data_IF_675626749449
#
_entry.id   IF_675626749449
#
_cell.length_a   1.000
_cell.length_b   1.000
_cell.length_c   1.000
_cell.angle_alpha   90.00
_cell.angle_beta   90.00
_cell.angle_gamma   90.00
#
_symmetry.space_group_name_H-M   'P 1'
#
loop_
_entity.id
_entity.type
_entity.pdbx_description
1 polymer ?
#
# COMPACT_ATOMS: atom_id res chain seq x y z
N UNK A 1 71.37 39.03 -4.69
CA UNK A 1 71.55 37.30 -5.17
C UNK A 1 71.73 36.36 -4.24
N UNK A 2 72.82 36.07 -3.86
CA UNK A 2 72.82 35.02 -2.55
C UNK A 2 71.96 35.22 -1.38
N UNK A 3 72.31 36.89 -0.84
CA UNK A 3 71.63 37.11 0.54
C UNK A 3 70.13 37.25 0.39
N UNK A 4 69.48 36.78 -0.36
CA UNK A 4 67.93 36.54 -0.20
C UNK A 4 67.71 34.96 -0.38
N UNK A 5 68.39 33.86 -0.98
CA UNK A 5 68.29 32.91 -1.58
C UNK A 5 68.24 32.20 -0.23
N UNK A 6 69.75 32.19 0.88
CA UNK A 6 69.69 31.66 2.10
C UNK A 6 68.35 31.92 3.14
N UNK A 7 68.13 32.69 3.14
CA UNK A 7 67.10 33.34 4.12
C UNK A 7 65.40 32.44 3.45
N UNK A 8 65.56 32.47 2.46
CA UNK A 8 64.30 31.58 1.18
C UNK A 8 64.11 30.20 1.74
N UNK A 9 65.28 29.46 1.48
CA UNK A 9 65.57 28.17 1.26
C UNK A 9 65.09 27.69 3.03
N UNK A 10 66.00 28.78 3.90
CA UNK A 10 65.82 28.08 5.64
C UNK A 10 64.25 28.00 5.69
N UNK A 11 62.94 28.94 5.42
CA UNK A 11 62.03 28.90 5.30
C UNK A 11 61.42 28.45 4.87
N UNK A 12 61.62 28.13 3.29
CA UNK A 12 61.16 26.82 2.68
C UNK A 12 61.13 25.34 2.94
N UNK A 13 62.36 25.21 3.95
CA UNK A 13 62.55 23.90 4.56
C UNK A 13 62.00 23.83 5.92
N UNK A 14 62.11 24.70 6.59
CA UNK A 14 61.17 25.34 7.71
C UNK A 14 59.51 24.75 7.50
N UNK A 15 58.78 25.47 6.63
CA UNK A 15 57.61 25.20 6.30
C UNK A 15 56.98 23.99 5.90
N UNK A 16 58.02 23.72 4.97
CA UNK A 16 58.41 22.00 4.30
C UNK A 16 57.84 20.83 5.84
N UNK A 17 59.39 21.02 6.90
CA UNK A 17 58.88 20.41 8.03
C UNK A 17 57.52 20.20 8.98
N UNK A 18 57.60 21.61 9.41
CA UNK A 18 56.34 21.61 9.83
C UNK A 18 54.39 21.56 9.00
N UNK A 19 54.99 21.16 7.90
CA UNK A 19 53.29 20.70 7.48
C UNK A 19 53.23 19.15 7.38
N UNK A 20 55.18 18.52 7.51
CA UNK A 20 54.75 17.01 7.37
C UNK A 20 54.52 16.50 8.92
N UNK A 21 54.18 17.39 9.77
CA UNK A 21 54.16 17.24 11.26
C UNK A 21 52.60 17.12 11.39
N UNK A 22 52.09 16.22 10.87
CA UNK A 22 50.45 15.61 10.98
C UNK A 22 50.66 14.12 10.64
N UNK A 23 51.33 13.48 10.95
CA UNK A 23 51.14 12.00 10.99
C UNK A 23 52.08 11.16 11.94
N UNK A 24 53.18 11.53 12.81
CA UNK A 24 53.85 11.01 13.42
C UNK A 24 54.35 11.30 14.54
N UNK A 25 54.55 11.23 15.91
CA UNK A 25 55.25 11.96 16.84
C UNK A 25 56.91 11.86 17.22
N UNK A 26 57.39 11.30 15.71
CA UNK A 26 58.95 10.61 15.86
C UNK A 26 59.82 12.30 15.28
N UNK A 27 60.73 12.44 15.80
CA UNK A 27 62.00 13.20 15.53
C UNK A 27 62.80 13.23 14.03
N UNK A 28 62.57 13.96 13.23
CA UNK A 28 63.08 13.48 11.56
C UNK A 28 64.49 13.28 11.88
N UNK A 29 65.33 13.40 13.13
CA UNK A 29 66.60 12.66 12.64
C UNK A 29 66.12 11.42 13.57
N UNK A 30 65.48 11.06 14.08
CA UNK A 30 65.45 9.43 14.45
C UNK A 30 64.84 8.77 13.62
N UNK A 31 63.94 9.60 12.63
CA UNK A 31 63.65 9.12 11.34
C UNK A 31 64.95 8.89 10.13
N UNK A 32 65.75 9.61 10.27
CA UNK A 32 66.84 9.34 9.05
C UNK A 32 68.00 8.51 9.34
N UNK A 33 68.16 8.21 10.34
CA UNK A 33 68.76 7.49 11.51
C UNK A 33 68.51 5.82 11.21
N UNK A 34 66.85 5.78 11.43
CA UNK A 34 66.06 4.23 11.45
C UNK A 34 66.19 4.30 10.27
N UNK A 35 65.96 5.01 9.14
CA UNK A 35 65.97 5.04 7.56
C UNK A 35 67.87 3.98 6.68
N UNK A 36 68.22 4.75 7.18
CA UNK A 36 69.59 4.47 6.82
C UNK A 36 70.21 2.96 7.69
N UNK A 37 69.93 2.55 8.73
CA UNK A 37 70.09 1.83 9.14
C UNK A 37 68.98 -0.02 9.12
N UNK A 38 68.13 0.45 8.53
CA UNK A 38 66.65 -0.43 7.49
C UNK A 38 67.19 -0.77 6.92
N UNK A 39 67.68 0.36 5.71
CA UNK A 39 67.97 -0.38 4.35
C UNK A 39 68.99 -1.30 4.02
N UNK A 40 68.67 -2.69 3.59
CA UNK A 40 70.16 -3.55 3.57
C UNK A 40 70.92 -3.39 2.31
N UNK A 41 70.49 -2.55 1.30
CA UNK A 41 71.30 -2.01 0.73
C UNK A 41 72.47 -1.23 0.84
N UNK A 42 72.11 -0.24 1.46
CA UNK A 42 73.34 1.08 2.26
C UNK A 42 73.90 0.40 2.96
N UNK A 43 73.46 -0.52 3.85
CA UNK A 43 74.43 -1.77 4.79
C UNK A 43 75.60 -2.63 3.92
N UNK A 44 74.96 -2.95 3.19
CA UNK A 44 75.88 -4.29 2.37
C UNK A 44 76.89 -3.72 1.28
N UNK A 45 76.40 -1.87 1.13
CA UNK A 45 77.62 -0.73 -0.18
C UNK A 45 78.48 -0.22 1.09
N UNK A 46 77.96 -0.12 2.29
CA UNK A 46 79.08 0.84 3.05
C UNK A 46 80.10 -0.72 3.88
N UNK A 47 79.76 -1.85 4.22
CA UNK A 47 80.50 -3.02 4.45
C UNK A 47 81.47 -3.26 3.11
N UNK A 48 80.54 -3.16 1.82
CA UNK A 48 81.60 -3.54 0.92
C UNK A 48 83.19 -2.75 0.56
N UNK A 49 82.64 -1.47 0.95
CA UNK A 49 83.70 -0.08 0.84
C UNK A 49 84.26 -0.24 2.00
N UNK A 50 83.88 -0.44 3.23
CA UNK A 50 84.97 -0.77 4.45
C UNK A 50 86.00 -1.62 4.24
N UNK A 51 85.05 -2.85 3.82
CA UNK A 51 85.85 -4.19 3.66
C UNK A 51 87.11 -3.76 2.35
N UNK A 52 86.93 -3.32 1.39
CA UNK A 52 88.02 -2.85 0.43
C UNK A 52 89.15 -1.82 0.55
N UNK A 53 88.20 -1.21 1.85
CA UNK A 53 89.57 0.07 2.39
C UNK A 53 90.38 -0.82 3.09
N UNK A 54 89.79 -1.83 3.61
CA UNK A 54 90.36 -2.31 5.05
C UNK A 54 91.40 -3.71 4.09
N UNK A 55 91.32 -4.04 2.79
CA UNK A 55 92.40 -4.52 1.75
C UNK A 55 93.67 -3.40 1.75
N UNK A 56 93.77 -2.16 2.03
CA UNK A 56 94.92 -1.03 1.35
C UNK A 56 95.62 -1.31 2.60
N UNK A 57 97.03 -1.89 2.18
CA UNK A 57 98.01 -2.66 3.45
C UNK A 57 98.72 -0.75 3.74
N UNK A 58 98.58 -1.18 5.37
CA UNK A 58 99.30 0.10 6.11
C UNK A 58 97.97 0.55 7.01
N UNK A 59 96.66 0.05 7.05
CA UNK A 59 95.67 0.01 7.88
C UNK A 59 95.43 -0.96 9.05
N UNK A 60 94.75 -0.98 9.99
CA UNK A 60 94.16 -2.24 10.86
C UNK A 60 93.40 -3.32 10.16
N UNK A 61 93.69 -4.12 9.19
CA UNK A 61 92.83 -4.62 8.74
C UNK A 61 91.84 -5.34 9.15
N UNK A 62 92.35 -5.86 10.18
CA UNK A 62 91.40 -6.84 11.24
C UNK A 62 89.88 -6.31 11.46
N UNK A 63 90.57 -5.08 11.97
CA UNK A 63 89.24 -4.03 12.58
C UNK A 63 88.29 -4.36 11.59
N UNK A 64 88.45 -3.39 10.12
CA UNK A 64 87.99 -2.97 8.94
C UNK A 64 87.09 -4.42 8.24
N UNK A 65 87.99 -5.38 8.33
CA UNK A 65 86.92 -6.92 7.76
C UNK A 65 86.09 -6.77 8.98
N UNK A 66 86.37 -7.28 10.26
CA UNK A 66 85.05 -6.97 11.13
C UNK A 66 83.96 -6.54 10.98
N UNK A 67 84.61 -5.31 11.23
CA UNK A 67 82.62 -4.21 10.90
C UNK A 67 82.67 -4.27 9.20
N UNK A 68 82.72 -4.85 8.39
CA UNK A 68 82.60 -5.49 6.71
C UNK A 68 81.64 -6.24 7.25
N UNK A 69 82.15 -7.42 7.99
CA UNK A 69 81.22 -9.02 7.89
C UNK A 69 80.08 -8.46 8.98
N UNK A 70 80.04 -7.51 9.85
CA UNK A 70 78.90 -7.05 10.82
C UNK A 70 77.91 -6.56 9.84
N UNK A 71 78.73 -5.45 9.34
CA UNK A 71 77.59 -4.55 8.96
C UNK A 71 77.14 -5.30 7.00
N UNK A 72 77.84 -6.07 6.19
CA UNK A 72 77.43 -7.18 5.60
C UNK A 72 76.48 -8.14 5.99
N UNK A 73 76.35 -9.11 7.10
CA UNK A 73 75.64 -10.04 7.43
C UNK A 73 74.48 -9.09 8.15
N UNK A 74 74.63 -7.75 8.92
CA UNK A 74 72.80 -6.77 9.25
C UNK A 74 72.56 -7.12 8.04
N UNK A 75 73.20 -6.35 6.92
CA UNK A 75 72.60 -6.04 5.20
C UNK A 75 71.60 -7.24 4.96
N UNK A 76 72.21 -8.60 5.05
CA UNK A 76 71.85 -9.82 4.47
C UNK A 76 70.82 -10.29 5.68
N UNK A 77 70.64 -10.17 6.26
CA UNK A 77 69.35 -10.62 7.05
C UNK A 77 67.96 -9.52 7.05
N UNK A 78 68.55 -8.27 7.25
CA UNK A 78 67.32 -7.08 6.65
C UNK A 78 66.59 -7.60 5.08
N UNK A 79 67.66 -7.89 4.11
CA UNK A 79 66.91 -8.24 3.05
C UNK A 79 66.17 -9.64 2.74
N UNK A 80 66.57 -10.44 3.68
CA UNK A 80 65.75 -11.96 3.75
C UNK A 80 64.74 -11.79 4.34
N UNK A 81 64.87 -10.56 5.54
CA UNK A 81 63.40 -10.42 5.74
C UNK A 81 62.33 -9.47 5.36
N UNK A 82 62.80 -8.12 4.76
CA UNK A 82 62.15 -7.73 3.60
C UNK A 82 61.82 -8.44 2.53
N UNK A 83 62.72 -9.41 2.01
CA UNK A 83 61.61 -10.24 0.78
C UNK A 83 60.83 -10.98 1.29
N UNK A 84 61.07 -12.01 2.60
CA UNK A 84 59.85 -12.43 3.26
C UNK A 84 58.42 -12.09 3.44
N UNK A 85 58.56 -10.61 4.16
CA UNK A 85 57.37 -10.01 3.81
C UNK A 85 56.97 -9.50 2.72
N UNK A 86 57.83 -9.24 1.66
CA UNK A 86 57.55 -9.00 0.07
C UNK A 86 56.37 -9.88 -0.43
N UNK A 87 57.30 -11.19 -0.01
CA UNK A 87 56.46 -12.44 -0.47
C UNK A 87 54.92 -12.59 0.51
N UNK A 88 54.60 -11.91 1.35
CA UNK A 88 53.70 -12.40 2.27
C UNK A 88 53.05 -11.15 1.70
N UNK A 89 52.84 -9.92 1.84
CA UNK A 89 52.09 -8.64 1.00
C UNK A 89 51.92 -8.76 -0.26
N UNK A 90 52.71 -10.00 -1.04
CA UNK A 90 51.91 -10.26 -2.48
C UNK A 90 50.97 -11.23 -2.31
N UNK A 91 51.11 -12.16 -1.25
CA UNK A 91 49.57 -12.97 -0.77
C UNK A 91 48.45 -12.18 -0.78
N UNK A 92 47.44 -12.18 -1.79
CA UNK A 92 46.36 -11.44 -1.36
C UNK A 92 45.70 -11.85 -0.27
N UNK A 93 45.23 -10.14 1.04
CA UNK A 93 45.19 -10.48 1.95
C UNK A 93 44.10 -11.38 2.30
N UNK A 94 44.50 -12.21 2.98
CA UNK A 94 43.42 -13.23 3.11
C UNK A 94 41.86 -12.23 3.82
N UNK A 95 40.72 -12.19 3.33
CA UNK A 95 39.66 -12.01 3.71
C UNK A 95 39.67 -11.71 4.94
N UNK A 96 39.79 -10.00 5.74
CA UNK A 96 39.21 -10.07 7.23
C UNK A 96 37.93 -10.62 6.75
N UNK A 97 37.50 -11.45 8.11
CA UNK A 97 36.67 -12.13 8.36
C UNK A 97 35.56 -10.69 8.69
N UNK A 98 34.76 -9.87 7.41
CA UNK A 98 34.22 -9.40 7.45
C UNK A 98 33.03 -10.13 8.31
N UNK A 99 32.65 -9.87 9.52
CA UNK A 99 31.56 -10.40 9.89
C UNK A 99 30.14 -10.20 8.95
N UNK A 100 30.08 -11.70 8.81
CA UNK A 100 28.45 -11.52 8.16
C UNK A 100 27.15 -11.19 9.45
N UNK A 101 27.68 -10.21 9.95
CA UNK A 101 26.54 -9.13 10.24
C UNK A 101 25.93 -8.94 9.24
N UNK A 102 25.11 -9.19 9.11
CA UNK A 102 23.67 -9.05 7.99
C UNK A 102 23.81 -7.33 8.17
N UNK A 103 23.78 -6.51 7.47
CA UNK A 103 24.07 -4.97 7.18
C UNK A 103 22.61 -4.91 8.32
N UNK A 104 22.80 -4.29 9.67
CA UNK A 104 21.66 -4.16 10.52
C UNK A 104 20.36 -3.11 9.73
N UNK A 105 19.30 -3.88 9.98
CA UNK A 105 18.49 -3.07 9.65
C UNK A 105 17.96 -2.01 9.51
N UNK A 106 17.98 -0.88 8.32
CA UNK A 106 17.87 0.36 8.03
C UNK A 106 16.44 1.08 7.54
N UNK A 107 16.11 1.89 7.65
CA UNK A 107 14.68 2.44 7.38
C UNK A 107 14.45 2.47 5.97
N UNK A 108 16.18 2.12 5.02
CA UNK A 108 16.23 1.74 3.67
C UNK A 108 15.34 0.27 3.80
N UNK A 109 15.30 -0.23 4.67
CA UNK A 109 14.56 -1.52 4.46
C UNK A 109 12.96 -1.87 4.41
N UNK A 110 12.83 -0.56 4.97
CA UNK A 110 11.56 -0.48 5.10
C UNK A 110 10.95 -0.40 3.52
N UNK A 111 9.99 -1.64 3.26
CA UNK A 111 9.54 -1.37 1.66
C UNK A 111 7.80 -0.93 1.77
N UNK A 112 7.46 0.22 0.86
CA UNK A 112 6.51 0.64 1.25
C UNK A 112 5.40 -0.92 0.67
N UNK A 113 4.60 -0.37 1.68
CA UNK A 113 3.02 -1.20 1.04
C UNK A 113 2.29 -1.10 0.09
N UNK A 114 2.20 -1.55 -1.07
CA UNK A 114 1.09 -1.40 -1.51
C UNK A 114 -0.42 -1.04 -0.66
N UNK A 115 -0.81 0.13 -1.51
CA UNK A 115 -2.55 0.42 -1.53
C UNK A 115 -3.02 -0.86 -1.18
N UNK A 116 -3.14 -0.96 -3.24
CA UNK A 116 -4.19 -2.34 -3.55
C UNK A 116 -3.01 -2.83 -4.62
N UNK A 117 -3.03 -4.44 -4.02
CA UNK A 117 -2.50 -5.75 -4.55
C UNK A 117 -3.29 -6.27 -5.84
N UNK A 118 -2.61 -7.33 -5.86
CA UNK A 118 -2.92 -8.37 -6.48
C UNK A 118 -1.60 -9.77 -6.80
N UNK A 119 -2.37 -10.49 -5.73
CA UNK A 119 -0.53 -11.92 -5.76
C UNK A 119 -1.55 -12.76 -6.41
N UNK A 120 -0.64 -13.43 -7.16
CA UNK A 120 -1.14 -14.44 -7.96
C UNK A 120 0.38 -15.37 -8.11
N UNK A 121 -0.60 -17.27 -8.18
CA UNK A 121 0.42 -18.29 -8.14
C UNK A 121 0.70 -18.66 -9.19
N UNK A 122 1.72 -19.41 -9.85
CA UNK A 122 2.73 -19.03 -11.06
C UNK A 122 1.57 -19.50 -12.22
N UNK A 123 0.58 -20.07 -12.16
CA UNK A 123 -0.08 -20.78 -13.57
C UNK A 123 -1.14 -19.76 -14.21
N UNK A 124 -1.35 -18.59 -13.40
CA UNK A 124 -1.91 -17.17 -13.71
C UNK A 124 -1.15 -16.15 -14.11
N UNK A 125 -0.04 -16.72 -14.23
CA UNK A 125 0.89 -15.47 -14.40
C UNK A 125 0.76 -15.62 -15.64
N UNK A 126 0.68 -15.86 -16.36
CA UNK A 126 0.32 -16.41 -18.33
C UNK A 126 -0.66 -15.03 -18.57
N UNK A 127 -1.93 -14.91 -17.30
CA UNK A 127 -2.89 -13.93 -17.57
C UNK A 127 -2.54 -12.57 -17.17
N UNK A 128 -1.14 -12.59 -16.79
CA UNK A 128 -1.00 -10.40 -15.98
C UNK A 128 0.19 -10.33 -17.03
N UNK A 129 1.17 -11.49 -18.12
CA UNK A 129 1.84 -10.83 -18.56
C UNK A 129 1.57 -9.72 -19.66
N UNK A 130 2.66 -8.35 -19.51
CA UNK A 130 2.42 -7.48 -20.72
C UNK A 130 2.96 -7.88 -22.16
N UNK A 131 3.61 -8.98 -22.48
CA UNK A 131 4.52 -9.26 -23.55
C UNK A 131 3.12 -10.40 -24.35
N UNK A 132 2.59 -10.75 -23.56
CA UNK A 132 1.82 -11.76 -23.97
C UNK A 132 0.43 -11.65 -24.28
N UNK A 133 0.16 -9.95 -24.15
CA UNK A 133 -1.26 -9.18 -24.22
C UNK A 133 -2.17 -9.52 -22.99
N UNK A 134 -1.36 -9.61 -21.86
CA UNK A 134 -2.12 -10.15 -20.77
C UNK A 134 -3.94 -9.74 -20.93
N UNK A 135 -5.17 -10.56 -21.04
CA UNK A 135 -5.86 -9.79 -21.04
C UNK A 135 -6.68 -9.52 -19.33
N UNK A 136 -6.01 -10.02 -18.49
CA UNK A 136 -6.35 -9.75 -17.27
C UNK A 136 -5.54 -8.41 -16.69
N UNK A 137 -4.94 -7.75 -17.34
CA UNK A 137 -3.99 -6.22 -17.65
C UNK A 137 -5.35 -5.25 -18.22
N UNK A 138 -5.40 -5.15 -19.35
CA UNK A 138 -6.36 -4.79 -19.97
C UNK A 138 -7.80 -4.40 -19.20
N UNK A 139 -8.64 -5.90 -18.75
CA UNK A 139 -9.20 -5.57 -17.92
C UNK A 139 -9.51 -4.67 -16.67
N UNK A 140 -7.99 -4.69 -15.82
CA UNK A 140 -8.17 -3.99 -15.00
C UNK A 140 -7.87 -2.57 -14.73
N UNK A 141 -7.04 -2.21 -16.17
CA UNK A 141 -7.63 -0.70 -16.72
C UNK A 141 -8.48 -0.52 -17.14
N UNK A 142 -9.62 -1.29 -17.50
CA UNK A 142 -10.98 -0.99 -17.91
C UNK A 142 -11.68 -1.03 -16.70
N UNK A 143 -11.67 -1.29 -15.50
CA UNK A 143 -12.28 -2.04 -13.82
C UNK A 143 -12.07 -0.42 -13.82
N UNK A 144 -10.79 0.38 -13.27
CA UNK A 144 -10.55 1.74 -12.88
C UNK A 144 -11.01 2.74 -13.52
N UNK A 145 -11.18 2.66 -14.84
CA UNK A 145 -11.99 4.04 -15.98
C UNK A 145 -13.31 3.85 -14.85
N UNK A 146 -14.34 2.25 -15.13
CA UNK A 146 -15.81 2.14 -14.86
C UNK A 146 -15.75 2.53 -13.47
N UNK A 147 -15.00 2.41 -12.45
CA UNK A 147 -14.77 2.66 -10.81
C UNK A 147 -15.25 4.15 -11.05
N UNK A 148 -14.41 4.67 -11.61
CA UNK A 148 -13.84 6.34 -11.64
C UNK A 148 -15.63 6.93 -12.43
N UNK A 149 -16.01 6.42 -13.11
CA UNK A 149 -17.34 6.72 -14.08
C UNK A 149 -18.29 6.42 -13.14
N UNK A 150 -18.76 5.36 -11.78
CA UNK A 150 -19.39 4.86 -11.37
C UNK A 150 -19.68 6.05 -9.90
N UNK A 151 -18.30 5.85 -9.48
CA UNK A 151 -17.94 5.91 -7.67
C UNK A 151 -17.87 7.61 -7.71
N UNK A 152 -16.84 8.12 -8.67
CA UNK A 152 -16.68 9.76 -8.91
C UNK A 152 -15.51 9.73 -8.38
N UNK A 153 -14.19 9.17 -8.03
CA UNK A 153 -12.83 9.07 -8.09
C UNK A 153 -11.81 8.21 -8.40
N UNK A 154 -10.78 8.31 -9.10
CA UNK A 154 -10.14 7.49 -9.50
C UNK A 154 -9.04 6.32 -8.00
N UNK A 155 -9.66 5.36 -8.39
CA UNK A 155 -8.63 4.26 -7.38
C UNK A 155 -7.32 4.41 -7.58
N UNK A 156 -6.51 3.84 -6.78
CA UNK A 156 -4.99 3.87 -6.80
C UNK A 156 -4.71 2.67 -7.76
N UNK A 157 -3.19 2.71 -8.49
CA UNK A 157 -3.01 1.69 -9.07
C UNK A 157 -2.76 0.60 -8.52
N UNK A 158 -3.04 -0.73 -9.23
CA UNK A 158 -3.51 -2.35 -8.68
C UNK A 158 -1.96 -2.70 -9.11
N UNK A 159 -1.26 -3.04 -7.85
CA UNK A 159 0.29 -3.70 -7.92
C UNK A 159 -0.31 -4.89 -8.66
N UNK A 160 0.71 -5.80 -9.60
CA UNK A 160 0.74 -7.46 -9.67
C UNK A 160 1.35 -7.89 -9.09
N UNK A 161 1.80 -9.14 -8.57
CA UNK A 161 3.00 -9.63 -8.10
C UNK A 161 2.69 -10.81 -8.22
N UNK A 162 3.74 -12.19 -8.51
CA UNK A 162 3.85 -13.47 -8.25
C UNK A 162 3.96 -13.64 -7.39
N UNK A 163 3.24 -14.73 -6.32
CA UNK A 163 3.61 -15.15 -5.23
C UNK A 163 4.14 -16.69 -4.93
N UNK A 164 4.65 -17.30 -4.66
CA UNK A 164 4.95 -18.75 -5.18
C UNK A 164 4.79 -19.26 -4.05
N UNK A 165 4.53 -18.75 -3.08
CA UNK A 165 4.04 -19.43 -1.25
C UNK A 165 1.89 -19.42 -1.99
N UNK A 166 1.60 -18.83 -2.77
CA UNK A 166 0.66 -19.33 -3.29
C UNK A 166 0.51 -20.66 -4.22
N UNK A 167 -1.16 -20.94 -3.90
CA UNK A 167 -1.60 -22.19 -4.92
C UNK A 167 -1.42 -22.29 -6.36
N UNK A 168 -0.84 -22.85 -7.28
CA UNK A 168 -0.21 -22.97 -8.39
C UNK A 168 -1.95 -22.14 -8.94
N UNK A 169 -2.73 -22.55 -8.56
CA UNK A 169 -4.37 -21.55 -9.29
C UNK A 169 -5.03 -20.42 -8.65
N UNK A 170 -4.23 -19.83 -8.06
CA UNK A 170 -4.80 -19.40 -6.40
C UNK A 170 -4.43 -17.87 -6.80
N UNK A 171 -5.13 -17.05 -6.21
CA UNK A 171 -4.97 -15.76 -6.51
C UNK A 171 -5.38 -14.80 -5.22
N UNK A 172 -4.64 -13.93 -4.53
CA UNK A 172 -4.64 -13.00 -3.47
C UNK A 172 -5.31 -11.70 -3.53
N UNK A 173 -6.10 -10.76 -3.50
CA UNK A 173 -6.51 -9.57 -2.87
C UNK A 173 -5.98 -8.98 -2.34
N UNK A 174 -5.09 -8.02 -1.59
CA UNK A 174 -4.63 -7.17 -0.61
C UNK A 174 -4.73 -5.65 -0.63
N UNK A 175 -5.36 -5.24 -0.11
CA UNK A 175 -5.14 -3.97 0.44
C UNK A 175 -4.88 -3.35 2.01
N UNK A 176 -3.86 -2.59 1.21
CA UNK A 176 -2.74 -2.12 2.62
C UNK A 176 -2.02 -3.36 3.46
N UNK A 177 -1.24 -3.89 2.32
CA UNK A 177 -0.72 -5.45 2.72
C UNK A 177 -1.58 -6.54 3.13
N UNK A 178 -2.98 -6.00 3.80
CA UNK A 178 -3.97 -7.16 4.30
C UNK A 178 -4.91 -7.68 3.23
N UNK A 179 -5.09 -9.16 3.78
CA UNK A 179 -5.60 -9.53 2.68
C UNK A 179 -7.63 -9.53 3.00
N UNK A 180 -7.78 -9.02 2.04
CA UNK A 180 -9.45 -8.92 1.76
C UNK A 180 -10.31 -9.74 1.04
N UNK A 181 -9.92 -10.47 0.15
CA UNK A 181 -10.24 -11.75 -0.91
C UNK A 181 -9.56 -12.37 -1.28
N UNK A 182 -9.75 -13.73 -1.77
CA UNK A 182 -8.55 -14.34 -2.39
C UNK A 182 -9.68 -15.53 -3.13
N UNK A 183 -9.02 -16.48 -4.27
CA UNK A 183 -10.01 -17.24 -4.89
C UNK A 183 -8.94 -18.07 -5.86
N UNK A 184 -9.72 -19.11 -6.38
CA UNK A 184 -8.99 -20.09 -7.51
C UNK A 184 -9.46 -19.75 -8.99
N UNK A 185 -8.58 -20.00 -9.68
CA UNK A 185 -9.01 -19.66 -11.10
C UNK A 185 -7.96 -20.67 -12.40
N UNK A 186 -8.67 -21.41 -12.81
CA UNK A 186 -8.20 -22.87 -13.94
C UNK A 186 -7.86 -22.46 -15.12
N UNK A 187 -6.92 -21.80 -15.33
CA UNK A 187 -6.20 -20.94 -16.62
C UNK A 187 -7.03 -22.88 -18.14
N UNK A 188 -7.91 -22.05 -19.10
CA UNK A 188 -8.05 -23.16 -19.60
C UNK A 188 -9.75 -23.43 -19.52
N UNK A 189 -10.16 -23.19 -18.59
CA UNK A 189 -11.66 -23.67 -18.35
C UNK A 189 -12.04 -22.17 -17.98
N UNK A 190 -13.77 -22.73 -18.30
CA UNK A 190 -14.69 -21.42 -17.88
C UNK A 190 -15.35 -21.74 -16.96
N UNK A 191 -16.04 -20.72 -15.79
CA UNK A 191 -16.84 -20.64 -15.15
C UNK A 191 -18.22 -20.72 -15.67
N UNK A 192 -18.95 -21.63 -15.03
CA UNK A 192 -20.98 -21.76 -15.38
C UNK A 192 -21.23 -21.51 -14.13
N UNK A 193 -21.79 -20.14 -14.17
CA UNK A 193 -22.56 -19.54 -12.86
C UNK A 193 -24.25 -19.52 -13.07
N UNK A 194 -24.29 -20.55 -11.82
CA UNK A 194 -25.83 -20.40 -11.78
C UNK A 194 -26.44 -19.58 -10.84
N UNK A 195 -27.48 -18.50 -12.15
CA UNK A 195 -27.90 -17.78 -11.26
C UNK A 195 -29.66 -17.80 -10.61
N UNK A 196 -29.52 -19.32 -10.51
CA UNK A 196 -31.08 -19.97 -9.77
C UNK A 196 -31.80 -20.35 -11.26
N UNK A 197 -31.96 -19.87 -12.58
CA UNK A 197 -33.18 -20.23 -13.19
C UNK A 197 -32.32 -21.28 -14.52
N UNK A 198 -31.41 -22.50 -13.90
CA UNK A 198 -30.85 -23.10 -14.72
C UNK A 198 -31.78 -24.72 -14.63
N UNK A 199 -31.38 -25.19 -15.81
CA UNK A 199 -32.77 -26.10 -16.46
C UNK A 199 -32.06 -27.97 -15.96
N UNK A 200 -30.05 -27.72 -16.40
CA UNK A 200 -29.84 -28.82 -15.76
C UNK A 200 -28.29 -29.06 -15.11
N UNK A 201 -27.80 -29.93 -14.84
CA UNK A 201 -26.35 -29.49 -14.30
C UNK A 201 -25.15 -30.10 -15.13
N UNK A 202 -24.43 -29.52 -15.17
CA UNK A 202 -23.23 -29.50 -15.76
C UNK A 202 -21.98 -30.12 -14.98
N UNK A 203 -21.07 -30.91 -16.01
CA UNK A 203 -20.07 -32.13 -15.48
C UNK A 203 -18.85 -31.08 -15.50
N UNK A 204 -17.97 -30.91 -14.33
CA UNK A 204 -17.20 -30.17 -14.12
C UNK A 204 -16.42 -30.18 -12.88
N UNK A 205 -15.33 -29.46 -12.08
CA UNK A 205 -15.33 -29.25 -10.71
C UNK A 205 -16.16 -28.15 -9.80
N UNK A 206 -17.04 -28.43 -9.11
CA UNK A 206 -17.59 -27.45 -8.43
C UNK A 206 -17.21 -26.80 -7.49
N UNK A 207 -17.72 -25.09 -7.61
CA UNK A 207 -17.22 -24.19 -6.98
C UNK A 207 -18.24 -23.13 -6.34
N UNK A 208 -17.96 -21.60 -5.96
CA UNK A 208 -18.49 -20.93 -6.11
C UNK A 208 -17.86 -19.35 -6.49
N UNK A 209 -18.83 -18.96 -7.45
CA UNK A 209 -18.53 -17.67 -7.62
C UNK A 209 -18.09 -16.35 -6.59
N UNK A 210 -16.55 -15.82 -6.81
CA UNK A 210 -15.92 -15.12 -5.96
C UNK A 210 -16.97 -14.06 -5.11
N UNK A 211 -17.34 -13.24 -6.26
CA UNK A 211 -18.16 -12.34 -6.15
C UNK A 211 -18.99 -12.01 -5.04
N UNK A 212 -20.29 -12.86 -5.60
CA UNK A 212 -21.21 -13.04 -5.52
C UNK A 212 -21.68 -14.75 -4.45
N UNK A 213 -20.80 -15.21 -4.36
CA UNK A 213 -20.76 -16.67 -3.88
C UNK A 213 -22.81 -17.45 -4.38
N UNK A 214 -22.30 -17.35 -5.85
CA UNK A 214 -23.04 -18.49 -6.30
C UNK A 214 -22.79 -19.44 -6.33
N UNK A 215 -23.62 -20.63 -6.40
CA UNK A 215 -22.98 -21.92 -7.14
C UNK A 215 -22.88 -21.79 -8.74
N UNK A 216 -21.53 -22.32 -8.95
CA UNK A 216 -20.78 -22.18 -10.26
C UNK A 216 -20.00 -23.87 -10.45
N UNK A 217 -19.43 -24.04 -11.24
CA UNK A 217 -19.07 -25.04 -12.07
C UNK A 217 -17.69 -24.74 -13.18
N UNK A 218 -16.82 -25.22 -12.77
CA UNK A 218 -15.32 -25.06 -13.51
C UNK A 218 -15.70 -26.31 -14.79
N UNK A 219 -15.78 -25.29 -16.26
CA UNK A 219 -16.55 -26.42 -17.39
C UNK A 219 -14.84 -26.00 -18.28
N UNK A 220 -15.13 -27.48 -19.30
CA UNK A 220 -13.97 -27.38 -20.09
C UNK A 220 -14.48 -26.33 -21.60
N UNK A 221 -13.61 -25.94 -22.38
CA UNK A 221 -14.36 -25.08 -23.23
C UNK A 221 -14.95 -25.46 -24.13
N UNK A 222 -15.22 -27.16 -24.68
CA UNK A 222 -16.35 -27.73 -25.28
C UNK A 222 -17.77 -28.04 -24.46
N UNK A 223 -17.84 -27.86 -23.51
CA UNK A 223 -19.22 -27.43 -22.40
C UNK A 223 -19.81 -25.87 -22.65
N UNK A 224 -18.97 -24.90 -23.44
CA UNK A 224 -19.24 -23.77 -23.09
C UNK A 224 -20.99 -23.42 -23.79
N UNK A 225 -20.76 -23.85 -24.78
CA UNK A 225 -22.33 -23.47 -25.51
C UNK A 225 -23.10 -24.45 -25.21
N UNK A 226 -22.68 -25.47 -24.44
CA UNK A 226 -24.07 -26.52 -23.45
C UNK A 226 -24.84 -25.46 -22.60
N UNK A 227 -23.71 -24.80 -21.23
CA UNK A 227 -23.46 -24.65 -20.57
C UNK A 227 -24.60 -23.65 -20.95
N UNK A 228 -24.38 -22.63 -21.56
CA UNK A 228 -25.56 -21.38 -22.26
C UNK A 228 -26.57 -22.08 -22.02
N UNK A 229 -26.64 -22.73 -23.04
CA UNK A 229 -28.11 -23.51 -23.44
C UNK A 229 -28.94 -23.84 -22.19
N UNK A 230 -28.33 -24.33 -21.46
CA UNK A 230 -28.70 -25.16 -20.16
C UNK A 230 -29.30 -23.87 -19.03
N UNK A 231 -29.33 -22.27 -19.32
CA UNK A 231 -29.09 -20.80 -18.73
C UNK A 231 -28.31 -20.87 -17.56
N UNK A 232 -26.72 -20.81 -17.58
CA UNK A 232 -25.56 -21.02 -17.24
C UNK A 232 -24.94 -19.45 -17.94
N UNK A 233 -24.62 -18.79 -16.84
CA UNK A 233 -23.56 -17.81 -17.05
C UNK A 233 -22.28 -18.05 -17.13
N UNK A 234 -21.96 -18.00 -18.59
CA UNK A 234 -20.41 -18.57 -19.28
C UNK A 234 -19.38 -17.42 -18.95
N UNK A 235 -18.34 -17.61 -18.10
CA UNK A 235 -17.63 -16.58 -17.97
C UNK A 235 -16.19 -17.17 -18.03
N UNK A 236 -15.22 -16.52 -18.71
CA UNK A 236 -13.45 -16.96 -18.95
C UNK A 236 -12.93 -16.36 -17.38
N UNK A 237 -11.64 -17.13 -16.69
CA UNK A 237 -10.33 -17.05 -15.83
C UNK A 237 -10.55 -15.18 -15.71
N UNK A 238 -10.31 -14.47 -16.76
CA UNK A 238 -9.55 -13.26 -16.92
C UNK A 238 -11.05 -12.74 -15.70
N UNK A 239 -12.01 -12.96 -16.12
CA UNK A 239 -13.45 -12.00 -16.11
C UNK A 239 -14.01 -12.32 -14.63
N UNK A 240 -13.65 -13.61 -14.34
CA UNK A 240 -14.32 -14.18 -13.00
C UNK A 240 -12.76 -12.94 -11.88
N UNK A 241 -11.63 -13.29 -12.10
CA UNK A 241 -10.32 -12.49 -11.68
C UNK A 241 -10.82 -10.52 -11.51
N UNK A 242 -11.27 -10.60 -12.29
CA UNK A 242 -11.69 -9.10 -12.89
C UNK A 242 -13.02 -8.43 -11.77
N UNK A 243 -13.96 -9.55 -11.93
CA UNK A 243 -15.42 -9.34 -11.40
C UNK A 243 -14.96 -9.33 -9.91
N UNK A 244 -14.02 -10.55 -9.66
CA UNK A 244 -13.88 -10.55 -7.96
C UNK A 244 -13.32 -9.37 -7.43
N UNK A 245 -12.04 -8.90 -7.89
CA UNK A 245 -11.28 -7.52 -7.73
C UNK A 245 -12.83 -6.21 -8.18
N UNK A 246 -13.33 -5.94 -9.06
CA UNK A 246 -14.25 -5.19 -9.12
C UNK A 246 -15.09 -5.04 -7.74
N UNK A 247 -15.68 -6.30 -7.22
CA UNK A 247 -16.45 -6.08 -6.60
C UNK A 247 -16.24 -5.74 -5.08
N UNK A 248 -15.00 -6.07 -4.78
CA UNK A 248 -13.85 -5.57 -3.64
C UNK A 248 -13.13 -4.26 -3.82
N UNK A 249 -13.14 -3.83 -4.51
CA UNK A 249 -12.89 -2.45 -4.57
C UNK A 249 -13.96 -1.83 -4.66
N UNK A 250 -14.99 -1.64 -5.13
CA UNK A 250 -16.48 -1.56 -4.42
C UNK A 250 -17.25 -1.53 -3.01
N UNK A 251 -16.81 -2.37 -2.64
CA UNK A 251 -16.95 -2.49 -1.26
C UNK A 251 -15.71 -1.88 -0.30
N UNK A 252 -15.30 -1.66 -0.81
CA UNK A 252 -13.78 -1.06 0.23
C UNK A 252 -13.57 0.40 -0.35
N UNK A 253 -14.18 0.68 -1.49
CA UNK A 253 -14.39 2.38 -1.73
C UNK A 253 -13.33 3.38 -0.83
N UNK A 254 -14.75 3.19 0.21
CA UNK A 254 -14.42 4.33 1.29
C UNK A 254 -12.75 4.16 1.99
N UNK A 255 -12.17 3.03 1.95
CA UNK A 255 -11.15 2.59 2.22
C UNK A 255 -9.57 3.43 1.58
N UNK A 256 -10.30 3.34 0.22
CA UNK A 256 -9.22 3.30 -1.30
C UNK A 256 -9.22 4.91 -1.02
N UNK A 257 -10.51 5.28 -0.25
CA UNK A 257 -10.10 7.43 -0.56
C UNK A 257 -9.34 7.72 0.84
N UNK A 258 -7.78 7.80 0.07
CA UNK A 258 -6.79 8.57 0.57
C UNK A 258 -6.72 9.84 0.42
N UNK A 259 -5.88 9.80 1.65
CA UNK A 259 -5.46 11.98 0.88
C UNK A 259 -4.84 12.70 -0.03
N UNK A 260 -4.37 11.90 -1.03
CA UNK A 260 -3.74 11.22 -2.55
C UNK A 260 -4.98 11.75 -2.97
N UNK A 261 -5.53 10.72 -3.08
CA UNK A 261 -7.30 10.77 -3.70
C UNK A 261 -7.67 12.13 -3.82
N UNK A 262 -8.06 12.36 -2.54
CA UNK A 262 -8.96 13.15 -1.79
C UNK A 262 -7.90 14.32 -2.69
N UNK A 263 -7.08 14.78 -2.59
CA UNK A 263 -5.95 16.10 -3.38
C UNK A 263 -6.18 15.99 -4.84
N UNK A 264 -6.44 14.60 -5.77
CA UNK A 264 -6.61 14.72 -6.76
C UNK A 264 -7.93 14.70 -7.29
N UNK A 265 -9.11 14.26 -6.68
CA UNK A 265 -10.23 15.46 -6.82
C UNK A 265 -10.74 15.90 -6.91
N UNK A 266 -10.03 16.61 -5.79
CA UNK A 266 -10.05 18.57 -5.37
C UNK A 266 -9.49 19.40 -7.37
N UNK A 267 -8.11 18.92 -7.15
CA UNK A 267 -7.66 19.43 -8.72
C UNK A 267 -8.43 19.00 -9.50
N UNK A 268 -9.76 17.97 -9.38
CA UNK A 268 -10.21 17.62 -10.96
C UNK A 268 -11.26 18.76 -10.76
N UNK A 269 -12.11 18.67 -9.45
CA UNK A 269 -12.83 19.24 -9.67
C UNK A 269 -12.98 21.14 -10.01
N UNK A 270 -11.77 21.81 -9.52
CA UNK A 270 -11.33 22.87 -9.29
C UNK A 270 -10.85 23.60 -10.82
N UNK A 271 -10.59 22.59 -11.76
CA UNK A 271 -10.81 22.57 -13.16
C UNK A 271 -12.13 23.05 -13.70
N UNK A 272 -13.43 23.03 -13.09
CA UNK A 272 -14.76 23.40 -13.13
C UNK A 272 -15.51 24.54 -12.59
N UNK A 273 -15.06 24.18 -11.10
CA UNK A 273 -15.53 25.36 -10.10
C UNK A 273 -14.43 25.68 -8.78
N UNK A 274 -13.12 26.58 -9.99
CA UNK A 274 -12.21 27.11 -8.98
C UNK A 274 -12.44 27.85 -7.53
N UNK A 275 -13.63 29.00 -7.84
CA UNK A 275 -14.01 29.60 -6.69
C UNK A 275 -14.53 28.92 -5.27
N UNK A 276 -15.45 27.78 -5.67
CA UNK A 276 -15.77 27.05 -4.89
C UNK A 276 -15.14 26.49 -3.76
N UNK A 277 -14.13 25.47 -4.58
CA UNK A 277 -12.63 24.86 -3.68
C UNK A 277 -11.65 25.41 -3.21
N UNK A 278 -11.45 27.14 -3.72
CA UNK A 278 -10.76 27.66 -2.97
C UNK A 278 -11.37 28.28 -1.74
N UNK A 279 -12.26 29.37 -1.38
CA UNK A 279 -12.72 29.44 -0.81
C UNK A 279 -13.48 28.63 0.32
N UNK A 280 -13.60 27.29 -0.19
CA UNK A 280 -13.92 26.42 1.21
C UNK A 280 -13.03 25.83 1.79
N UNK A 281 -12.08 25.22 0.93
CA UNK A 281 -10.84 23.94 1.43
C UNK A 281 -9.17 24.70 1.10
N UNK A 282 -8.50 24.97 1.72
CA UNK A 282 -8.79 24.76 3.60
C UNK A 282 -9.52 25.78 4.21
N UNK A 283 -9.76 27.12 3.87
CA UNK A 283 -10.42 28.22 4.97
C UNK A 283 -11.19 27.50 5.36
N UNK A 284 -12.48 27.36 5.19
CA UNK A 284 -13.50 26.99 6.01
C UNK A 284 -14.12 25.66 6.81
N UNK A 285 -13.36 24.82 5.54
CA UNK A 285 -13.25 23.11 6.05
C UNK A 285 -11.89 22.39 5.79
N UNK A 286 -11.47 21.55 6.70
CA UNK A 286 -10.33 21.08 6.45
C UNK A 286 -10.57 19.44 5.84
N UNK A 287 -9.17 19.47 4.80
CA UNK A 287 -8.97 18.12 4.19
C UNK A 287 -9.83 17.21 4.72
N UNK A 288 -9.17 16.96 6.44
CA UNK A 288 -9.75 15.74 7.19
C UNK A 288 -11.10 15.29 7.16
N UNK A 289 -11.97 16.43 7.63
CA UNK A 289 -13.27 16.64 7.50
C UNK A 289 -13.98 16.28 6.18
N UNK A 290 -13.77 16.75 5.18
CA UNK A 290 -14.04 16.98 3.79
C UNK A 290 -14.11 14.95 3.36
N UNK A 291 -12.68 14.84 3.53
CA UNK A 291 -11.88 13.26 3.64
C UNK A 291 -13.14 12.59 4.55
N UNK A 292 -13.29 12.52 5.58
CA UNK A 292 -14.16 11.88 6.00
C UNK A 292 -15.83 11.79 5.96
N UNK A 293 -16.31 12.83 5.58
CA UNK A 293 -17.78 13.16 4.94
C UNK A 293 -17.51 11.88 3.63
N UNK A 294 -16.78 12.35 2.68
CA UNK A 294 -16.92 11.73 1.09
C UNK A 294 -16.28 10.02 1.88
N UNK A 295 -15.72 9.72 2.81
CA UNK A 295 -15.64 8.54 2.85
C UNK A 295 -17.26 7.73 3.62
N UNK A 296 -18.01 8.41 4.46
CA UNK A 296 -18.80 7.81 4.64
C UNK A 296 -20.08 7.96 3.66
N UNK A 297 -19.71 8.70 2.91
CA UNK A 297 -21.07 8.43 1.94
C UNK A 297 -20.38 7.24 0.76
N UNK A 298 -19.44 6.80 0.90
CA UNK A 298 -18.51 5.53 -0.13
C UNK A 298 -19.04 4.62 0.77
N UNK A 299 -19.06 4.35 2.20
CA UNK A 299 -19.17 3.16 2.76
C UNK A 299 -20.54 2.65 2.77
N UNK A 300 -21.15 3.87 2.61
CA UNK A 300 -23.03 3.24 2.36
C UNK A 300 -23.05 2.49 1.12
N UNK A 301 -22.17 3.20 -0.09
CA UNK A 301 -22.59 2.99 -1.35
C UNK A 301 -22.84 4.24 -1.90
N UNK A 302 -22.86 5.44 -1.38
CA UNK A 302 -23.53 6.50 -2.52
C UNK A 302 -22.43 7.58 -3.07
N UNK A 303 -22.41 7.15 -4.10
CA UNK A 303 -21.44 7.81 -5.67
C UNK A 303 -21.02 9.66 -5.13
N UNK A 304 -19.72 9.99 -4.62
CA UNK A 304 -19.54 11.26 -4.76
C UNK A 304 -18.89 11.38 -6.54
N UNK A 305 -19.71 11.45 -7.32
CA UNK A 305 -19.59 12.24 -8.82
C UNK A 305 -19.91 13.77 -8.85
N UNK A 306 -21.42 13.62 -8.21
CA UNK A 306 -21.50 15.15 -8.12
C UNK A 306 -20.88 15.81 -7.12
N UNK A 307 -19.43 16.39 -6.98
CA UNK A 307 -18.73 16.94 -6.26
C UNK A 307 -19.57 18.47 -6.07
N UNK A 308 -20.14 18.76 -6.78
CA UNK A 308 -20.45 20.26 -6.88
C UNK A 308 -21.21 20.51 -6.02
N UNK A 309 -22.71 19.50 -6.19
CA UNK A 309 -23.51 19.22 -5.28
C UNK A 309 -23.06 19.42 -4.19
N UNK A 310 -22.08 18.54 -3.54
CA UNK A 310 -21.47 18.18 -2.61
C UNK A 310 -20.83 19.17 -1.62
N UNK A 311 -19.95 20.01 -2.44
CA UNK A 311 -18.95 21.20 -1.91
C UNK A 311 -20.20 22.35 -1.75
N UNK A 312 -21.38 22.72 -2.18
CA UNK A 312 -22.14 23.76 -2.28
C UNK A 312 -22.88 23.10 -1.23
N UNK A 313 -23.91 22.20 -0.87
CA UNK A 313 -23.80 21.31 0.25
C UNK A 313 -23.20 22.24 1.62
N UNK A 314 -21.74 21.71 1.57
CA UNK A 314 -20.76 21.68 2.52
C UNK A 314 -20.81 22.88 3.09
N UNK A 315 -20.76 24.59 1.69
CA UNK A 315 -20.53 25.73 2.22
C UNK A 315 -21.41 26.36 3.03
N UNK A 316 -22.64 25.93 2.50
CA UNK A 316 -23.85 26.13 3.24
C UNK A 316 -23.92 26.02 4.86
N UNK A 317 -23.26 24.27 5.03
CA UNK A 317 -24.07 24.01 6.28
C UNK A 317 -22.98 23.82 7.37
N UNK A 318 -21.52 24.06 6.82
CA UNK A 318 -20.50 24.09 7.71
C UNK A 318 -20.43 25.38 8.64
N UNK A 319 -20.81 25.71 7.79
CA UNK A 319 -21.26 27.56 9.29
C UNK A 319 -22.00 27.06 10.81
N UNK A 320 -22.95 26.23 10.26
CA UNK A 320 -23.71 25.38 11.53
C UNK A 320 -23.14 24.85 12.31
N UNK A 321 -22.04 23.59 11.46
CA UNK A 321 -21.41 22.57 12.29
C UNK A 321 -20.16 22.15 11.27
N UNK A 322 -19.11 21.64 11.89
CA UNK A 322 -18.48 20.78 11.22
C UNK A 322 -17.78 19.49 11.76
N UNK A 323 -19.34 18.86 12.48
CA UNK A 323 -19.16 17.23 12.82
C UNK A 323 -19.17 16.88 11.25
N UNK A 324 -18.60 15.92 11.25
CA UNK A 324 -18.65 15.03 9.98
C UNK A 324 -20.20 14.45 9.56
N UNK A 325 -20.47 13.59 10.44
CA UNK A 325 -21.89 12.94 10.86
C UNK A 325 -23.04 14.10 10.24
N UNK A 326 -22.89 15.10 11.20
CA UNK A 326 -23.91 15.92 10.75
C UNK A 326 -23.94 16.23 9.32
N UNK A 327 -22.33 17.03 8.51
CA UNK A 327 -22.39 17.38 7.26
C UNK A 327 -22.67 16.27 6.21
N UNK A 328 -22.43 14.57 6.51
CA UNK A 328 -22.49 13.63 5.42
C UNK A 328 -24.23 13.50 6.03
N UNK A 329 -25.27 14.22 6.80
CA UNK A 329 -26.44 14.23 6.80
C UNK A 329 -27.02 15.00 5.74
N UNK A 330 -26.71 16.21 5.92
CA UNK A 330 -26.83 17.36 4.75
C UNK A 330 -26.63 16.99 3.75
N UNK A 331 -25.52 16.39 4.03
CA UNK A 331 -25.00 16.18 1.75
C UNK A 331 -25.55 14.66 1.09
N UNK A 332 -26.33 14.35 2.03
CA UNK A 332 -26.89 12.81 1.70
C UNK A 332 -28.37 13.37 1.40
N UNK A 333 -29.03 14.47 1.92
CA UNK A 333 -30.32 15.28 1.35
C UNK A 333 -30.10 15.43 -0.04
N UNK A 334 -29.22 16.38 0.05
CA UNK A 334 -29.01 17.09 -1.09
C UNK A 334 -28.56 15.96 -2.61
N UNK A 335 -27.91 14.90 -2.02
CA UNK A 335 -28.05 13.68 -3.15
C UNK A 335 -29.11 12.61 -3.34
N UNK A 336 -30.42 13.13 -2.42
CA UNK A 336 -31.20 12.39 -2.04
C UNK A 336 -32.08 11.49 -3.86
N UNK A 337 -32.26 12.36 -4.67
CA UNK A 337 -32.91 11.87 -6.09
C UNK A 337 -31.39 11.12 -6.76
N UNK A 338 -30.34 11.58 -6.77
CA UNK A 338 -29.92 10.04 -7.21
C UNK A 338 -29.46 9.00 -6.35
N UNK A 339 -29.38 9.17 -4.64
CA UNK A 339 -29.53 7.98 -4.09
C UNK A 339 -30.80 7.11 -4.14
N UNK A 340 -32.14 7.58 -4.13
CA UNK A 340 -33.11 7.28 -5.07
C UNK A 340 -33.34 6.06 -6.03
N UNK A 341 -32.59 7.23 -7.08
CA UNK A 341 -32.58 6.61 -8.28
C UNK A 341 -31.66 5.30 -8.58
N UNK A 342 -30.22 5.35 -7.67
CA UNK A 342 -29.71 4.29 -7.73
C UNK A 342 -30.47 3.04 -7.03
N UNK A 343 -31.32 3.35 -6.03
CA UNK A 343 -31.94 2.24 -5.12
C UNK A 343 -33.38 1.18 -6.14
N UNK A 344 -33.74 2.66 -6.58
CA UNK A 344 -35.05 2.16 -7.39
C UNK A 344 -34.95 3.07 -8.91
N UNK A 345 -34.67 2.54 -9.94
CA UNK A 345 -33.87 2.91 -11.34
C UNK A 345 -35.91 3.66 -11.96
N UNK A 346 -36.54 2.34 -12.28
CA UNK A 346 -37.74 2.54 -12.66
C UNK A 346 -38.72 2.42 -12.05
N UNK A 347 -38.94 2.36 -10.81
CA UNK A 347 -40.42 2.48 -9.75
C UNK A 347 -40.28 3.76 -9.52
N UNK A 348 -41.83 4.51 -9.62
CA UNK A 348 -42.44 5.56 -9.21
C UNK A 348 -42.51 5.51 -7.64
N UNK A 349 -43.34 4.52 -7.35
CA UNK A 349 -43.44 4.18 -5.61
C UNK A 349 -42.64 3.44 -5.29
N UNK A 350 -42.03 3.99 -4.34
CA UNK A 350 -40.73 3.29 -3.36
C UNK A 350 -41.36 2.47 -2.30
N UNK A 351 -41.26 1.16 -2.60
CA UNK A 351 -41.83 0.23 -1.80
C UNK A 351 -40.70 -0.26 -0.58
N UNK A 352 -41.14 0.37 0.47
CA UNK A 352 -39.72 0.65 1.54
C UNK A 352 -40.48 -0.12 2.68
N UNK A 353 -39.17 -0.92 3.86
CA UNK A 353 -39.62 -1.19 4.96
C UNK A 353 -39.65 0.19 5.83
N UNK A 354 -40.55 0.25 6.52
CA UNK A 354 -40.92 1.39 7.64
C UNK A 354 -40.85 0.94 8.98
N UNK A 355 -40.47 1.98 10.16
CA UNK A 355 -40.30 1.05 11.68
C UNK A 355 -41.94 1.70 12.07
N UNK A 356 -42.25 1.09 13.24
CA UNK A 356 -42.96 1.56 13.84
C UNK A 356 -42.93 3.24 14.75
N UNK A 357 -43.77 3.49 15.01
CA UNK A 357 -43.57 5.20 15.33
C UNK A 357 -43.30 4.69 16.65
N UNK A 358 -43.70 3.92 17.63
CA UNK A 358 -43.52 3.73 19.37
C UNK A 358 -42.01 3.68 19.26
N UNK A 359 -41.53 3.02 18.01
CA UNK A 359 -39.91 2.50 18.17
C UNK A 359 -39.16 3.40 17.84
N UNK A 360 -39.75 4.32 16.51
CA UNK A 360 -39.10 5.78 16.77
C UNK A 360 -38.67 6.13 17.67
N UNK A 361 -39.73 6.74 18.49
CA UNK A 361 -39.57 7.21 19.84
C UNK A 361 -38.54 6.92 20.72
N UNK A 362 -38.69 5.66 20.84
CA UNK A 362 -38.02 4.92 21.92
C UNK A 362 -36.47 5.23 22.05
N UNK A 363 -35.82 4.74 20.38
CA UNK A 363 -34.62 5.27 19.94
C UNK A 363 -34.47 6.40 19.88
N UNK A 364 -35.15 7.38 19.73
CA UNK A 364 -34.92 9.21 19.81
C UNK A 364 -34.66 9.30 21.26
N UNK A 365 -35.19 8.74 21.80
CA UNK A 365 -34.87 8.62 23.16
C UNK A 365 -33.82 8.57 23.77
N UNK A 366 -33.57 7.22 23.66
CA UNK A 366 -32.30 6.65 23.80
C UNK A 366 -31.05 7.57 23.10
N UNK A 367 -31.08 7.72 22.28
CA UNK A 367 -30.06 8.90 21.14
C UNK A 367 -29.75 9.62 21.83
N UNK A 368 -30.67 10.91 22.71
CA UNK A 368 -30.51 11.66 23.74
C UNK A 368 -29.67 11.63 24.68
N UNK A 369 -29.92 9.94 25.22
CA UNK A 369 -29.14 9.81 26.22
C UNK A 369 -27.37 9.08 26.65
N UNK A 370 -27.52 9.23 25.07
CA UNK A 370 -25.49 9.32 25.36
C UNK A 370 -25.65 8.06 23.92
N UNK A 371 -26.51 7.66 22.75
CA UNK A 371 -26.76 7.01 21.60
C UNK A 371 -26.28 5.56 21.85
N UNK A 372 -26.87 4.94 21.18
CA UNK A 372 -27.28 3.09 21.03
C UNK A 372 -26.54 2.23 21.66
N UNK A 373 -25.35 1.97 22.12
CA UNK A 373 -24.32 1.35 22.81
C UNK A 373 -24.35 1.49 23.86
N UNK A 374 -25.01 2.70 24.28
CA UNK A 374 -25.11 2.58 25.97
C UNK A 374 -26.57 2.96 26.48
N UNK A 375 -27.59 3.57 25.43
CA UNK A 375 -28.97 3.72 25.50
C UNK A 375 -29.94 2.77 25.69
N UNK A 376 -29.12 1.16 24.22
CA UNK A 376 -30.26 0.65 24.08
C UNK A 376 -30.09 -0.73 25.11
N UNK A 377 -30.92 -1.15 25.67
CA UNK A 377 -30.86 -2.51 26.22
C UNK A 377 -30.99 -3.65 25.20
N UNK A 378 -30.06 -4.67 25.43
CA UNK A 378 -29.68 -5.66 24.86
C UNK A 378 -31.12 -6.43 24.14
N UNK A 379 -32.01 -6.48 24.39
CA UNK A 379 -32.85 -7.66 24.37
C UNK A 379 -34.29 -6.33 22.86
N UNK A 380 -33.82 -5.22 22.99
CA UNK A 380 -34.31 -4.16 22.22
C UNK A 380 -33.20 -4.59 20.79
N UNK A 381 -32.15 -4.50 21.20
CA UNK A 381 -31.32 -4.70 20.17
C UNK A 381 -31.47 -5.87 19.31
N UNK A 382 -31.76 -6.52 20.01
CA UNK A 382 -31.66 -7.74 19.49
C UNK A 382 -33.09 -8.34 18.93
N UNK A 383 -33.98 -7.78 19.20
CA UNK A 383 -35.64 -7.53 18.43
C UNK A 383 -35.51 -7.01 16.97
N UNK A 384 -34.88 -5.84 17.24
CA UNK A 384 -34.80 -5.01 16.44
C UNK A 384 -34.60 -5.23 15.33
N UNK A 385 -32.67 -6.45 15.34
CA UNK A 385 -31.95 -7.24 14.29
C UNK A 385 -32.81 -8.73 14.05
N UNK A 386 -33.56 -9.23 14.39
CA UNK A 386 -34.45 -10.28 14.01
C UNK A 386 -35.48 -9.86 13.28
N UNK A 387 -36.71 -8.71 14.05
CA UNK A 387 -37.40 -7.95 13.16
C UNK A 387 -37.18 -7.50 12.00
N UNK A 388 -36.19 -6.68 11.61
CA UNK A 388 -35.61 -6.24 10.43
C UNK A 388 -34.99 -7.17 9.67
N UNK A 389 -34.16 -8.28 9.70
CA UNK A 389 -34.13 -9.22 9.09
C UNK A 389 -35.35 -10.02 8.46
N UNK A 390 -36.25 -10.32 9.36
CA UNK A 390 -37.69 -10.76 8.78
C UNK A 390 -37.92 -10.34 7.49
N UNK A 391 -38.16 -8.43 7.91
CA UNK A 391 -39.08 -7.38 6.93
C UNK A 391 -37.94 -7.36 5.52
N UNK A 392 -36.58 -7.88 5.73
CA UNK A 392 -35.82 -7.54 4.87
C UNK A 392 -35.75 -8.92 3.73
N UNK A 393 -35.88 -10.13 4.61
CA UNK A 393 -36.07 -11.29 3.95
C UNK A 393 -37.45 -11.48 2.99
N UNK A 394 -38.62 -11.05 3.63
CA UNK A 394 -39.97 -10.69 2.89
C UNK A 394 -39.96 -9.59 1.36
N UNK A 395 -39.37 -8.69 1.88
CA UNK A 395 -38.88 -7.87 0.76
C UNK A 395 -37.97 -8.33 -0.14
N UNK A 396 -37.39 -9.03 -0.07
CA UNK A 396 -36.48 -9.90 -1.28
C UNK A 396 -37.43 -10.89 -1.68
N UNK A 397 -37.80 -11.54 -1.06
CA UNK A 397 -38.71 -12.68 -1.61
C UNK A 397 -39.98 -12.21 -2.75
N UNK A 398 -40.39 -10.77 -2.19
CA UNK A 398 -41.28 -9.54 -3.55
C UNK A 398 -40.24 -9.42 -3.99
N UNK A 399 -38.98 -9.59 -4.49
CA UNK A 399 -38.42 -8.89 -5.73
C UNK A 399 -38.23 -7.19 -5.22
N UNK A 400 -38.46 -6.79 -4.26
CA UNK A 400 -38.47 -5.68 -4.23
C UNK A 400 -36.88 -5.24 -3.55
N UNK A 401 -36.12 -3.96 -3.36
CA UNK A 401 -35.06 -3.78 -2.85
C UNK A 401 -35.09 -3.28 -1.85
N UNK A 402 -33.94 -4.22 -0.49
CA UNK A 402 -34.19 -4.02 0.74
C UNK A 402 -34.15 -2.88 1.22
N UNK A 403 -34.71 -1.53 2.09
CA UNK A 403 -34.58 -0.39 1.75
C UNK A 403 -35.31 0.00 3.40
N UNK A 404 -34.93 0.72 4.23
CA UNK A 404 -35.46 0.98 5.76
C UNK A 404 -35.59 2.22 5.58
N UNK A 405 -37.05 2.90 5.83
CA UNK A 405 -37.31 4.34 5.38
C UNK A 405 -37.06 4.46 6.87
N UNK A 406 -36.23 5.55 7.77
CA UNK A 406 -35.98 6.12 9.18
C UNK A 406 -36.36 7.58 8.97
N UNK A 407 -36.62 7.85 10.32
CA UNK A 407 -36.40 9.79 10.96
C UNK A 407 -34.56 9.83 10.69
N UNK A 408 -34.61 10.99 9.64
CA UNK A 408 -32.75 11.73 10.10
C UNK A 408 -32.17 11.55 11.05
N UNK A 409 -32.42 11.44 12.00
CA UNK A 409 -31.85 11.75 13.39
C UNK A 409 -31.31 10.37 13.73
N UNK A 410 -32.04 8.98 12.86
CA UNK A 410 -31.89 7.96 13.58
C UNK A 410 -30.91 7.21 12.57
N UNK A 411 -30.99 7.50 11.51
CA UNK A 411 -30.19 7.19 10.23
C UNK A 411 -28.96 6.64 9.56
N UNK A 412 -28.13 7.50 9.96
CA UNK A 412 -26.46 7.25 10.77
C UNK A 412 -26.28 6.07 11.40
N UNK A 413 -26.97 6.18 12.67
CA UNK A 413 -26.80 5.65 13.70
C UNK A 413 -27.83 3.71 13.50
N UNK A 414 -28.85 3.72 12.64
CA UNK A 414 -29.53 2.22 12.39
C UNK A 414 -28.07 1.75 11.05
N UNK A 415 -28.08 2.69 10.33
CA UNK A 415 -26.97 2.25 8.87
C UNK A 415 -25.51 1.51 9.80
N UNK A 416 -24.99 1.89 10.57
CA UNK A 416 -24.01 1.59 11.52
C UNK A 416 -24.37 0.46 12.07
N UNK A 417 -25.29 0.11 12.91
CA UNK A 417 -25.65 -1.04 13.44
C UNK A 417 -26.13 -1.97 12.52
N UNK A 418 -27.22 -1.71 11.49
CA UNK A 418 -27.24 -3.09 10.85
C UNK A 418 -27.23 -3.69 9.90
N UNK A 419 -25.84 -2.77 9.24
CA UNK A 419 -24.89 -2.99 8.39
C UNK A 419 -23.93 -4.02 8.77
N UNK A 420 -23.60 -4.15 9.84
CA UNK A 420 -22.72 -5.46 10.31
C UNK A 420 -23.42 -6.89 10.28
N UNK A 421 -24.72 -6.56 10.30
CA UNK A 421 -26.00 -8.44 10.21
C UNK A 421 -26.60 -8.32 8.53
N UNK A 422 -26.91 -6.94 8.38
CA UNK A 422 -27.63 -7.05 7.08
C UNK A 422 -26.92 -5.92 5.80
N UNK A 423 -26.14 -6.46 5.23
CA UNK A 423 -25.19 -5.55 4.53
C UNK A 423 -25.69 -5.11 3.37
N UNK A 424 -26.60 -6.10 3.02
CA UNK A 424 -27.40 -5.73 1.31
C UNK A 424 -28.38 -4.51 2.16
N UNK A 425 -28.98 -4.47 3.22
CA UNK A 425 -29.88 -3.90 3.79
C UNK A 425 -29.60 -2.17 3.47
N UNK A 426 -30.19 -1.16 2.90
CA UNK A 426 -30.08 -0.10 2.59
C UNK A 426 -30.89 0.91 3.55
N UNK A 427 -30.35 1.87 4.45
CA UNK A 427 -30.98 2.90 5.13
C UNK A 427 -30.75 3.43 5.01
N UNK A 428 -32.15 4.72 4.56
CA UNK A 428 -32.37 6.03 3.94
C UNK A 428 -33.17 6.98 5.18
N UNK A 429 -33.08 7.76 4.72
CA UNK A 429 -33.86 8.88 5.83
C UNK A 429 -35.16 9.37 5.20
N UNK A 430 -35.89 10.12 5.54
CA UNK A 430 -37.29 10.24 5.08
C UNK A 430 -37.20 11.40 4.22
N UNK A 431 -35.82 12.86 5.06
CA UNK A 431 -35.39 13.83 3.92
C UNK A 431 -34.98 13.61 2.61
N UNK A 432 -34.37 12.50 2.60
CA UNK A 432 -33.81 12.12 1.40
C UNK A 432 -35.00 11.59 0.09
N UNK A 433 -36.04 11.18 0.45
CA UNK A 433 -36.89 11.12 -0.23
C UNK A 433 -37.36 12.34 -1.07
N UNK A 434 -37.31 12.21 -2.76
CA UNK A 434 -37.90 13.60 -3.12
C UNK A 434 -39.31 13.62 -3.03
N UNK A 435 -39.41 14.89 -3.10
CA UNK A 435 -41.55 14.79 -2.56
C UNK A 435 -42.36 14.57 -4.17
N UNK A 436 -41.04 14.24 -5.57
CA UNK A 436 -42.16 13.96 -7.04
C UNK A 436 -41.92 12.41 -6.16
N UNK A 437 -41.38 11.72 -5.32
CA UNK A 437 -41.45 9.75 -5.35
C UNK A 437 -43.09 9.77 -4.15
N UNK A 438 -43.65 8.71 -4.72
CA UNK A 438 -44.67 8.01 -3.62
C UNK A 438 -44.24 6.94 -3.03
N UNK A 439 -43.81 6.91 -1.60
CA UNK A 439 -43.88 5.63 -0.67
C UNK A 439 -44.71 4.97 -0.29
N UNK A 440 -44.53 3.85 -0.51
CA UNK A 440 -45.43 2.79 -0.19
C UNK A 440 -44.97 1.54 0.90
N UNK A 441 -45.74 1.41 2.09
CA UNK A 441 -45.36 0.57 3.16
C UNK A 441 -45.34 -0.57 3.07
N UNK A 442 -44.32 -1.47 2.83
CA UNK A 442 -44.47 -3.25 2.35
C UNK A 442 -44.17 -3.89 3.64
N UNK A 443 -43.58 -3.26 4.64
CA UNK A 443 -43.43 -4.30 5.86
C UNK A 443 -43.25 -3.24 6.93
N UNK A 444 -43.42 -3.25 8.48
CA UNK A 444 -43.01 -2.36 9.17
C UNK A 444 -42.32 -3.53 10.09
N UNK A 445 -41.26 -2.56 11.02
CA UNK A 445 -40.60 -3.49 12.30
C UNK A 445 -41.10 -2.78 13.48
N UNK A 446 -40.94 -3.66 14.53
CA UNK A 446 -41.36 -2.91 15.47
C UNK A 446 -43.32 -3.24 15.52
N UNK A 447 -43.97 -3.35 14.75
CA UNK A 447 -45.28 -3.12 14.83
C UNK A 447 -46.03 -4.53 15.78
N UNK A 448 -45.02 -5.63 16.09
CA UNK A 448 -45.76 -6.53 17.01
C UNK A 448 -44.74 -6.49 18.12
N UNK A 449 -45.12 -5.35 19.12
CA UNK A 449 -44.80 -6.14 20.86
C UNK A 449 -45.98 -6.44 21.28
#
# INVERSE_FOLDING_TARGET
>A
GLVAQIPSLVISTAAGVVVSRVSTDENIGQQLMGQVFTQPLVLMLTGLIVGALGLVPGMPHFAFLLFAAILGGWGTTLWKRQRLEAVQAALPPAPTPVSLEAPEATWEDVTPIDVLGLEVGYRLISLVDKERDGDLLRRIKGLRRKFAQEVGFLPPAIHIRDNLELRPNAYRITLKGAEIGSGEALPGQFLAINPGQVTGTLQGTPTQDPAFGLPAIWVEAALKDHAQALGYTVVDVSTVVATHLSHLIHLQAASLLGIQELHQLLEHVAKSAPKLTEELIPKVLSHAVLQKVLQNLLDEGVPIRDMRSILETLSKYVPMSQDPIYLTAQVRVALGPAIIQQLYPASQELQVIAMDKELEHLLAQAMQAGGLQQAIEPGLADTLLRETRLAAERQEMMGFPTVLLVPGQLRDLLARFLKRTLPQLKVVAQDEVPGFRTVKVTSLVGGRV
#
